data_IF_865140148684
#
_entry.id   IF_865140148684
#
_cell.length_a   1.000
_cell.length_b   1.000
_cell.length_c   1.000
_cell.angle_alpha   90.00
_cell.angle_beta   90.00
_cell.angle_gamma   90.00
#
_symmetry.space_group_name_H-M   'P 1'
#
loop_
_entity.id
_entity.type
_entity.pdbx_description
1 polymer ?
#
# COMPACT_ATOMS: atom_id res chain seq x y z
N UNK A 1 -4.32 1.85 24.80
CA UNK A 1 -5.26 2.20 24.76
C UNK A 1 -5.75 2.24 23.18
N UNK A 2 -7.13 1.32 23.15
CA UNK A 2 -7.36 1.07 21.60
C UNK A 2 -8.06 2.11 20.32
N UNK A 3 -7.80 1.74 19.28
CA UNK A 3 -8.55 2.53 18.44
C UNK A 3 -10.16 2.39 18.38
N UNK A 4 -11.06 2.81 17.97
CA UNK A 4 -12.57 3.04 18.55
C UNK A 4 -13.30 3.30 16.87
N UNK A 5 -14.62 3.34 16.24
CA UNK A 5 -14.96 3.43 15.47
C UNK A 5 -15.46 5.15 15.02
N UNK A 6 -15.10 5.65 16.12
CA UNK A 6 -14.61 7.26 15.75
C UNK A 6 -13.50 7.49 15.37
N UNK A 7 -12.37 6.90 15.69
CA UNK A 7 -11.41 6.99 14.93
C UNK A 7 -11.31 6.44 13.79
N UNK A 8 -12.11 5.39 12.96
CA UNK A 8 -12.06 4.59 11.87
C UNK A 8 -12.56 5.88 11.03
N UNK A 9 -13.96 6.34 11.53
CA UNK A 9 -14.90 7.49 10.73
C UNK A 9 -14.38 8.84 10.44
N UNK A 10 -12.94 9.11 10.88
CA UNK A 10 -11.88 9.80 10.71
C UNK A 10 -11.10 9.58 9.51
N UNK A 11 -11.02 8.44 9.21
CA UNK A 11 -9.72 7.71 8.24
C UNK A 11 -10.14 9.16 6.75
N UNK A 12 -11.12 9.56 6.23
CA UNK A 12 -10.51 10.48 5.56
C UNK A 12 -10.30 12.25 5.91
N UNK A 13 -10.14 12.20 6.81
CA UNK A 13 -9.55 13.32 7.56
C UNK A 13 -7.75 12.88 7.43
N UNK A 14 -7.38 12.38 7.54
CA UNK A 14 -6.16 12.08 7.91
C UNK A 14 -5.56 12.21 6.09
N UNK A 15 -4.28 13.09 6.02
CA UNK A 15 -3.90 12.79 4.79
C UNK A 15 -2.45 12.93 4.66
N UNK A 16 -1.75 12.14 4.01
CA UNK A 16 -0.88 11.63 3.59
C UNK A 16 0.11 12.31 2.31
N UNK A 17 1.32 12.20 1.82
CA UNK A 17 2.06 13.59 1.12
C UNK A 17 2.41 14.81 1.55
N UNK A 18 2.27 15.46 2.75
CA UNK A 18 2.11 16.59 3.11
C UNK A 18 3.43 17.00 2.96
N UNK A 19 4.90 16.00 3.39
CA UNK A 19 6.01 16.42 2.98
C UNK A 19 6.61 16.89 1.21
N UNK A 20 5.13 16.69 0.77
CA UNK A 20 5.34 16.55 -1.11
C UNK A 20 4.40 17.04 -1.39
N UNK A 21 5.05 18.43 -2.64
CA UNK A 21 3.56 19.10 -3.06
C UNK A 21 3.20 18.32 -3.97
N UNK A 22 2.23 18.47 -4.03
CA UNK A 22 0.92 17.17 -5.10
C UNK A 22 -0.24 18.40 -5.12
N UNK A 23 -0.80 17.89 -6.41
CA UNK A 23 -2.00 18.64 -6.69
C UNK A 23 -3.26 18.35 -6.08
N UNK A 24 -3.45 17.05 -5.60
CA UNK A 24 -4.15 17.14 -4.35
C UNK A 24 -3.56 16.44 -3.53
N UNK A 25 -4.17 16.11 -2.05
CA UNK A 25 -3.65 15.09 -1.06
C UNK A 25 -4.17 14.22 -0.96
N UNK A 26 -3.66 12.40 -0.79
CA UNK A 26 -4.57 11.75 -0.81
C UNK A 26 -4.97 10.97 0.65
N UNK A 27 -5.60 11.15 1.20
CA UNK A 27 -6.25 9.97 2.34
C UNK A 27 -6.08 9.08 2.97
N UNK A 28 -5.88 8.47 4.20
CA UNK A 28 -5.41 6.99 4.78
C UNK A 28 -6.75 6.74 4.13
N UNK A 29 -7.96 6.82 4.00
CA UNK A 29 -8.70 6.31 3.83
C UNK A 29 -9.13 5.71 2.37
N UNK A 30 -8.82 6.80 1.14
CA UNK A 30 -8.13 6.39 -0.23
C UNK A 30 -6.88 5.23 -0.44
N UNK A 31 -6.14 5.40 0.44
CA UNK A 31 -4.88 4.61 0.58
C UNK A 31 -4.96 2.89 0.75
N UNK A 32 -5.72 3.22 1.86
CA UNK A 32 -6.40 1.67 2.42
C UNK A 32 -7.38 0.88 1.74
N UNK A 33 -8.37 2.01 0.43
CA UNK A 33 -8.98 1.16 -0.30
C UNK A 33 -8.20 0.94 -1.43
N UNK A 34 -6.97 1.41 -1.62
CA UNK A 34 -6.31 0.45 -2.83
C UNK A 34 -5.26 -0.44 -2.51
N UNK A 35 -4.63 0.17 -1.74
CA UNK A 35 -3.58 -0.91 -1.01
C UNK A 35 -4.63 -2.39 -0.95
N UNK A 36 -6.43 -2.29 -1.04
CA UNK A 36 -6.29 -3.68 -0.17
C UNK A 36 -7.08 -4.40 -1.87
N UNK A 37 -7.56 -3.79 -2.73
CA UNK A 37 -7.38 -3.60 -3.78
C UNK A 37 -6.62 -4.51 -4.57
N UNK A 38 -5.28 -3.66 -4.55
CA UNK A 38 -3.84 -4.20 -5.11
C UNK A 38 -3.77 -5.96 -4.48
N UNK A 39 -3.69 -5.75 -3.56
CA UNK A 39 -3.57 -6.88 -2.56
C UNK A 39 -4.33 -8.12 -3.05
N UNK A 40 -5.21 -8.19 -3.24
CA UNK A 40 -6.67 -8.58 -3.53
C UNK A 40 -6.39 -9.41 -4.62
N UNK A 41 -6.19 -8.24 -5.60
CA UNK A 41 -5.58 -8.63 -7.34
C UNK A 41 -4.48 -9.51 -6.92
N UNK A 42 -3.15 -9.26 -7.09
CA UNK A 42 -1.78 -9.59 -6.53
C UNK A 42 -1.93 -11.25 -5.79
N UNK A 43 -2.69 -11.18 -4.64
CA UNK A 43 -3.11 -12.72 -4.43
C UNK A 43 -3.17 -13.53 -5.21
N UNK A 44 -4.61 -13.53 -5.91
CA UNK A 44 -5.19 -14.04 -7.08
C UNK A 44 -4.48 -14.35 -8.30
N UNK A 45 -3.88 -13.35 -8.70
CA UNK A 45 -2.31 -13.79 -9.85
C UNK A 45 -1.12 -14.51 -9.48
N UNK A 46 -0.69 -14.20 -8.15
CA UNK A 46 0.52 -14.81 -7.72
C UNK A 46 0.50 -16.37 -6.58
N UNK A 47 -0.95 -16.64 -6.47
CA UNK A 47 -0.83 -17.34 -5.60
C UNK A 47 -2.22 -18.35 -6.11
N UNK A 48 -3.19 -17.74 -6.74
CA UNK A 48 -4.19 -18.52 -7.01
C UNK A 48 -5.43 -18.40 -6.51
N UNK A 49 -6.53 -19.50 -6.95
CA UNK A 49 -7.51 -19.15 -5.86
C UNK A 49 -7.35 -20.74 -4.87
N UNK A 50 -6.38 -21.09 -4.54
CA UNK A 50 -6.27 -22.25 -3.23
C UNK A 50 -5.88 -21.83 -2.30
N UNK A 51 -5.76 -20.21 -2.45
CA UNK A 51 -5.71 -19.88 -0.98
C UNK A 51 -7.12 -19.66 0.19
N UNK A 52 -6.54 -20.36 1.63
CA UNK A 52 -7.94 -20.11 2.13
C UNK A 52 -8.64 -19.39 2.42
N UNK A 53 -10.05 -18.86 3.04
CA UNK A 53 -11.23 -18.20 2.99
C UNK A 53 -10.27 -17.21 4.18
N UNK A 54 -9.87 -18.00 5.19
CA UNK A 54 -9.72 -17.01 6.63
C UNK A 54 -8.59 -16.78 6.39
N UNK A 55 -7.19 -17.06 5.68
CA UNK A 55 -6.26 -16.68 5.07
C UNK A 55 -6.59 -15.65 4.37
N UNK A 56 -7.56 -15.52 3.34
CA UNK A 56 -7.72 -14.29 2.44
C UNK A 56 -8.34 -13.16 3.29
N UNK A 57 -9.27 -13.30 3.95
CA UNK A 57 -9.53 -12.89 4.64
C UNK A 57 -8.62 -11.71 5.92
N UNK A 58 -7.69 -12.55 6.40
CA UNK A 58 -6.65 -12.47 7.55
C UNK A 58 -5.53 -11.18 6.68
N UNK A 59 -5.17 -11.43 5.21
CA UNK A 59 -4.64 -10.65 4.46
C UNK A 59 -5.16 -9.64 4.29
N UNK A 60 -6.48 -9.37 3.84
CA UNK A 60 -7.43 -8.13 3.18
C UNK A 60 -7.58 -7.37 4.55
N UNK A 61 -8.18 -8.09 5.86
CA UNK A 61 -7.90 -7.05 6.65
C UNK A 61 -6.81 -6.66 7.20
N UNK A 62 -5.55 -7.33 7.09
CA UNK A 62 -4.57 -6.22 7.53
C UNK A 62 -3.96 -5.34 6.23
N UNK A 63 -4.32 -5.36 5.04
CA UNK A 63 -3.86 -4.14 3.93
C UNK A 63 -5.17 -3.35 4.31
N UNK A 64 -6.23 -3.09 4.66
CA UNK A 64 -7.56 -2.32 4.46
C UNK A 64 -7.07 -1.52 5.72
N UNK A 65 -6.14 -1.78 7.26
CA UNK A 65 -5.60 -1.52 8.25
C UNK A 65 -3.98 -1.16 8.28
N UNK A 66 -3.25 -1.68 7.61
CA UNK A 66 -2.04 -1.62 8.21
C UNK A 66 -1.53 -0.38 8.88
N UNK A 67 -1.70 0.61 8.36
CA UNK A 67 -1.41 2.49 8.66
C UNK A 67 -2.55 3.12 9.70
N UNK A 68 -4.09 2.05 10.21
CA UNK A 68 -4.85 2.30 10.96
C UNK A 68 -3.95 3.53 12.59
N UNK A 69 -3.35 3.07 12.70
CA UNK A 69 -2.15 3.41 14.13
C UNK A 69 -2.37 5.23 13.56
N UNK A 70 -2.42 5.34 12.46
CA UNK A 70 -2.20 6.85 12.27
C UNK A 70 -3.16 7.76 12.06
N UNK A 71 -4.41 7.48 12.21
CA UNK A 71 -5.52 7.62 13.10
C UNK A 71 -5.43 8.62 14.05
N UNK A 72 -4.10 8.41 14.38
CA UNK A 72 -4.27 9.26 16.24
C UNK A 72 -2.97 9.82 16.35
N UNK A 73 -2.16 8.88 15.41
CA UNK A 73 -0.59 9.70 15.40
C UNK A 73 -0.25 10.85 14.18
N UNK A 74 -1.00 11.15 13.13
CA UNK A 74 -0.93 11.36 11.79
C UNK A 74 -0.01 10.36 10.95
N UNK A 75 -0.09 10.81 9.54
CA UNK A 75 0.85 10.47 8.57
C UNK A 75 2.16 11.02 9.20
N UNK A 76 3.06 9.64 8.69
CA UNK A 76 4.70 9.90 9.08
C UNK A 76 5.49 9.83 8.00
N UNK A 77 6.00 10.57 7.44
CA UNK A 77 6.71 10.44 6.19
C UNK A 77 7.56 9.32 6.43
N UNK A 78 8.02 8.43 5.48
CA UNK A 78 8.68 6.95 5.53
C UNK A 78 10.04 7.19 5.96
N UNK A 79 11.08 8.86 5.16
CA UNK A 79 11.92 9.10 5.46
C UNK A 79 12.59 9.65 7.10
N UNK A 80 11.60 9.96 7.95
CA UNK A 80 11.28 9.85 9.13
C UNK A 80 10.98 8.98 9.83
N UNK A 81 10.58 8.26 9.29
CA UNK A 81 10.31 6.52 10.44
C UNK A 81 11.06 6.05 10.01
N UNK A 82 11.88 6.01 8.94
CA UNK A 82 13.38 5.13 8.83
C UNK A 82 14.09 6.01 9.62
N UNK A 83 14.30 7.29 9.91
CA UNK A 83 15.57 7.98 10.51
C UNK A 83 15.52 7.34 12.30
N UNK A 84 14.09 7.95 12.85
CA UNK A 84 13.61 7.18 14.11
C UNK A 84 13.86 5.79 14.65
N UNK A 85 13.91 4.82 14.12
CA UNK A 85 14.06 3.43 13.91
C UNK A 85 15.61 2.82 13.76
N UNK A 86 16.15 4.12 12.96
CA UNK A 86 17.65 3.70 12.89
C UNK A 86 18.46 4.25 13.76
N UNK A 87 17.94 5.26 14.19
CA UNK A 87 18.46 6.41 15.77
C UNK A 87 18.44 5.24 16.91
N UNK A 88 16.71 4.52 17.13
CA UNK A 88 16.58 3.94 18.44
C UNK A 88 16.69 2.44 18.25
N UNK A 89 16.68 2.14 17.19
CA UNK A 89 16.88 0.53 17.27
C UNK A 89 16.11 -0.43 17.57
N UNK A 90 16.26 -1.44 18.49
CA UNK A 90 15.28 -1.97 19.29
C UNK A 90 14.00 -1.28 20.22
N UNK A 91 14.76 -0.30 20.28
CA UNK A 91 13.92 0.44 21.16
C UNK A 91 13.05 1.43 20.69
N UNK A 92 12.68 1.52 19.60
CA UNK A 92 11.70 2.25 18.33
C UNK A 92 10.30 2.62 19.17
N UNK A 93 10.37 3.86 19.19
CA UNK A 93 9.13 4.21 19.99
C UNK A 93 7.59 4.69 19.48
N UNK A 94 8.04 4.60 18.01
CA UNK A 94 6.76 4.67 17.33
C UNK A 94 5.94 3.31 16.84
N UNK A 95 7.17 2.22 16.47
CA UNK A 95 6.43 1.06 16.89
C UNK A 95 5.92 0.52 18.09
N UNK A 96 6.33 0.76 19.18
CA UNK A 96 5.93 0.73 20.14
C UNK A 96 4.47 1.10 19.96
N UNK A 97 4.14 3.10 20.08
CA UNK A 97 2.59 3.27 20.33
C UNK A 97 2.12 3.01 19.08
N UNK A 98 2.56 2.12 18.08
CA UNK A 98 1.05 1.45 17.10
C UNK A 98 1.08 0.49 17.92
N UNK A 99 1.56 -0.52 18.26
CA UNK A 99 1.53 -1.44 18.88
C UNK A 99 0.23 -1.37 20.15
N UNK A 100 0.52 -0.61 20.83
CA UNK A 100 -0.23 -0.12 22.06
C UNK A 100 -1.38 0.49 21.44
N UNK A 101 -1.51 1.15 20.44
CA UNK A 101 -2.62 2.14 19.56
C UNK A 101 -3.75 0.82 18.71
N UNK A 102 -3.21 -0.27 18.01
CA UNK A 102 -3.77 -1.39 17.38
C UNK A 102 -3.39 -2.60 17.41
N UNK A 103 -2.96 -3.13 19.13
CA UNK A 103 -2.39 -4.78 19.24
C UNK A 103 -3.11 -5.44 17.80
N UNK A 104 -4.17 -5.75 17.41
CA UNK A 104 -4.56 -6.87 17.15
C UNK A 104 -4.02 -6.28 15.41
N UNK A 105 -3.72 -5.24 14.93
CA UNK A 105 -3.02 -4.84 13.83
C UNK A 105 -1.86 -5.09 13.71
N UNK A 106 -1.15 -5.30 14.97
CA UNK A 106 0.30 -6.01 15.06
C UNK A 106 0.21 -7.19 15.28
N UNK A 107 -0.90 -7.61 15.81
CA UNK A 107 -1.39 -9.77 15.84
C UNK A 107 -0.95 -9.79 13.76
N UNK A 108 -1.86 -8.94 13.46
CA UNK A 108 -1.89 -9.28 11.90
C UNK A 108 -0.77 -9.72 11.05
N UNK A 109 -0.29 -8.37 11.16
CA UNK A 109 1.16 -8.03 10.77
C UNK A 109 2.03 -9.66 11.12
N UNK A 110 2.34 -9.99 12.55
CA UNK A 110 3.37 -10.49 13.10
C UNK A 110 2.74 -11.95 12.50
N UNK A 111 1.47 -12.26 12.01
CA UNK A 111 0.57 -13.50 11.25
C UNK A 111 1.60 -13.91 10.19
N UNK A 112 1.46 -12.59 9.51
CA UNK A 112 1.82 -12.73 8.28
C UNK A 112 3.23 -12.37 7.92
N UNK A 113 4.19 -12.12 9.19
CA UNK A 113 5.59 -12.28 8.98
C UNK A 113 6.02 -13.43 8.41
N UNK A 114 7.29 -12.98 7.44
CA UNK A 114 7.97 -13.90 6.89
C UNK A 114 7.55 -14.76 5.40
N UNK A 115 6.02 -14.55 5.45
CA UNK A 115 5.03 -15.40 4.31
C UNK A 115 5.23 -14.33 3.46
N UNK A 116 4.97 -14.93 1.69
CA UNK A 116 4.21 -14.46 0.54
C UNK A 116 3.38 -13.22 0.37
N UNK A 117 2.67 -13.41 1.82
CA UNK A 117 1.51 -12.32 1.63
C UNK A 117 1.88 -11.28 2.29
N UNK A 118 2.49 -11.48 3.12
CA UNK A 118 3.38 -9.99 3.85
C UNK A 118 3.97 -9.31 3.11
N UNK A 119 4.57 -9.77 2.07
CA UNK A 119 5.46 -9.17 0.84
C UNK A 119 4.52 -8.35 0.07
N UNK A 120 3.34 -9.21 -0.22
CA UNK A 120 2.13 -8.93 -1.28
C UNK A 120 1.61 -7.60 -0.81
N UNK A 121 1.21 -7.75 0.17
CA UNK A 121 0.45 -6.13 1.53
C UNK A 121 1.79 -5.33 1.31
N UNK A 122 2.99 -5.95 1.22
CA UNK A 122 4.14 -4.45 1.10
C UNK A 122 4.12 -3.94 -0.60
N UNK A 123 4.50 -4.97 -1.22
CA UNK A 123 4.04 -4.48 -2.95
C UNK A 123 3.09 -4.31 -3.03
N UNK A 124 1.33 -3.91 -2.42
CA UNK A 124 0.86 -3.00 -2.94
C UNK A 124 0.29 -1.50 -2.25
N UNK A 125 1.32 -1.52 -1.16
CA UNK A 125 1.51 -0.39 0.05
C UNK A 125 2.35 0.62 -1.01
N UNK A 126 3.52 -0.08 -1.69
CA UNK A 126 4.59 -0.02 -2.36
C UNK A 126 3.83 1.19 -3.96
N UNK A 127 2.55 0.31 -4.30
CA UNK A 127 2.45 0.44 -5.90
C UNK A 127 1.76 1.61 -5.37
N UNK A 128 0.87 1.50 -4.62
CA UNK A 128 -0.21 2.82 -4.34
C UNK A 128 0.69 4.41 -4.25
N UNK A 129 1.44 3.89 -3.54
CA UNK A 129 2.52 5.11 -3.36
C UNK A 129 2.91 5.86 -4.72
N UNK A 130 3.57 4.80 -5.15
CA UNK A 130 4.13 4.98 -6.76
C UNK A 130 2.96 5.50 -7.86
N UNK A 131 1.91 4.97 -7.59
CA UNK A 131 0.66 5.55 -8.55
C UNK A 131 0.29 7.20 -8.32
N UNK A 132 0.27 7.28 -6.97
CA UNK A 132 -0.29 8.71 -6.42
C UNK A 132 1.18 9.60 -6.65
N UNK A 133 2.33 9.54 -6.24
CA UNK A 133 3.36 10.54 -6.40
C UNK A 133 3.20 10.35 -8.24
N UNK A 134 3.10 9.61 -9.16
CA UNK A 134 3.29 9.94 -10.53
C UNK A 134 1.99 10.85 -10.84
N UNK A 135 0.85 10.38 -10.43
CA UNK A 135 -0.01 10.95 -10.60
C UNK A 135 -0.36 12.94 -10.35
N UNK A 136 0.26 12.91 -8.65
CA UNK A 136 -0.27 13.99 -8.39
C UNK A 136 0.88 14.99 -8.15
N UNK A 137 2.14 14.40 -8.10
CA UNK A 137 3.22 14.92 -7.59
C UNK A 137 3.52 16.23 -8.78
N UNK A 138 3.84 17.32 -8.55
CA UNK A 138 4.25 18.58 -8.80
C UNK A 138 5.89 18.69 -8.91
N UNK A 139 6.57 19.11 -9.77
CA UNK A 139 7.85 19.50 -9.81
C UNK A 139 9.21 18.85 -9.53
N UNK A 140 10.25 19.33 -9.60
CA UNK A 140 11.39 18.73 -9.77
C UNK A 140 11.39 17.70 -8.58
N UNK A 141 11.04 17.97 -7.11
CA UNK A 141 11.32 17.28 -5.95
C UNK A 141 9.85 15.84 -5.91
N UNK A 142 8.70 15.75 -6.48
CA UNK A 142 7.94 15.19 -6.68
C UNK A 142 8.91 14.12 -7.50
N UNK A 143 9.10 14.47 -8.58
CA UNK A 143 9.75 13.70 -9.73
C UNK A 143 11.34 12.66 -9.41
N UNK A 144 11.86 13.38 -8.06
CA UNK A 144 12.95 12.50 -7.75
C UNK A 144 12.40 11.61 -6.00
N UNK A 145 10.70 11.92 -5.66
CA UNK A 145 10.18 11.36 -5.26
C UNK A 145 9.64 9.65 -5.81
N UNK A 146 9.25 10.22 -7.01
CA UNK A 146 8.54 9.45 -8.11
C UNK A 146 9.78 7.78 -8.21
N UNK A 147 11.06 8.79 -8.19
CA UNK A 147 12.02 8.12 -9.02
C UNK A 147 12.44 6.86 -7.85
N UNK A 148 12.63 7.23 -6.88
CA UNK A 148 12.83 6.39 -5.81
C UNK A 148 11.66 5.43 -4.71
N UNK A 149 10.46 6.13 -5.46
CA UNK A 149 9.45 5.17 -4.96
C UNK A 149 9.53 4.08 -5.63
N UNK A 150 9.77 3.68 -7.05
CA UNK A 150 9.56 2.81 -7.94
C UNK A 150 11.29 2.19 -8.52
N UNK A 151 12.08 2.65 -7.27
CA UNK A 151 13.52 2.04 -7.32
C UNK A 151 13.31 1.32 -6.07
N UNK A 152 12.50 1.40 -4.78
CA UNK A 152 11.61 0.65 -3.85
C UNK A 152 10.72 -0.34 -3.94
N UNK A 153 9.67 0.15 -5.11
CA UNK A 153 9.10 -0.99 -5.41
C UNK A 153 9.77 -1.81 -6.26
N UNK A 154 10.58 -1.87 -7.01
CA UNK A 154 11.82 -3.08 -7.57
C UNK A 154 12.37 -3.71 -6.91
N UNK A 155 13.48 -3.26 -6.04
CA UNK A 155 13.79 -4.07 -4.99
C UNK A 155 12.95 -4.50 -4.82
N UNK A 156 12.07 -4.19 -4.13
CA UNK A 156 11.25 -5.15 -2.94
C UNK A 156 10.47 -6.56 -4.23
N UNK A 157 10.35 -6.23 -5.06
CA UNK A 157 10.07 -7.29 -6.21
C UNK A 157 11.35 -8.29 -5.74
N UNK A 158 12.74 -7.98 -6.15
CA UNK A 158 13.88 -8.68 -6.24
C UNK A 158 13.84 -9.43 -4.87
N UNK A 159 13.28 -8.54 -3.68
CA UNK A 159 13.33 -9.25 -2.44
C UNK A 159 12.20 -10.48 -2.66
N UNK A 160 11.30 -10.22 -2.86
CA UNK A 160 10.18 -11.15 -2.83
C UNK A 160 10.66 -12.69 -3.77
N UNK A 161 11.22 -12.40 -5.14
CA UNK A 161 11.79 -13.53 -5.95
C UNK A 161 12.95 -14.14 -5.51
N UNK A 162 13.73 -13.34 -4.49
CA UNK A 162 14.79 -14.09 -3.78
C UNK A 162 14.31 -15.01 -2.30
N UNK A 163 13.24 -14.71 -1.84
CA UNK A 163 12.75 -15.08 -0.93
C UNK A 163 11.67 -16.05 -1.11
N UNK A 164 10.77 -16.16 -2.19
CA UNK A 164 10.15 -17.65 -2.66
C UNK A 164 10.16 -17.39 -4.05
N UNK A 165 11.06 -18.53 -4.27
CA UNK A 165 11.49 -18.23 -6.25
C UNK A 165 10.50 -19.43 -6.76
N UNK A 166 9.76 -20.03 -5.89
CA UNK A 166 8.82 -20.87 -6.64
C UNK A 166 7.17 -20.09 -7.35
N UNK A 167 7.54 -18.55 -7.12
CA UNK A 167 5.82 -18.17 -7.38
C UNK A 167 6.83 -17.39 -8.21
N UNK A 168 5.43 -16.78 -9.14
CA UNK A 168 5.47 -15.85 -10.01
C UNK A 168 5.41 -14.47 -9.67
N UNK A 169 6.08 -13.53 -9.70
CA UNK A 169 6.12 -12.19 -9.28
C UNK A 169 6.46 -10.87 -10.43
N UNK A 170 5.70 -11.61 -11.40
CA UNK A 170 5.72 -10.79 -12.57
C UNK A 170 4.31 -10.48 -12.67
N UNK A 171 3.51 -10.97 -12.25
CA UNK A 171 2.23 -9.63 -12.45
C UNK A 171 2.09 -8.53 -11.17
N UNK A 172 3.16 -8.21 -10.38
CA UNK A 172 3.16 -7.66 -9.73
C UNK A 172 3.31 -5.88 -10.98
N UNK A 173 4.50 -5.97 -12.06
CA UNK A 173 4.64 -5.24 -12.49
C UNK A 173 3.94 -5.08 -13.94
N UNK A 174 3.02 -5.67 -14.43
CA UNK A 174 2.05 -5.86 -15.56
C UNK A 174 0.85 -5.20 -14.43
N UNK A 175 0.15 -5.78 -13.46
CA UNK A 175 -0.54 -4.88 -12.37
C UNK A 175 -0.52 -3.50 -12.29
N UNK A 176 0.96 -2.79 -12.11
CA UNK A 176 1.19 -1.34 -12.44
C UNK A 176 1.17 -0.27 -13.04
N UNK A 177 1.85 -1.49 -14.53
CA UNK A 177 1.62 -0.75 -15.71
C UNK A 177 0.25 -0.59 -16.16
N UNK A 178 -0.46 -1.75 -15.96
CA UNK A 178 -1.88 -1.97 -16.26
C UNK A 178 -2.19 -0.41 -15.87
N UNK A 179 -2.52 -0.40 -14.46
CA UNK A 179 -3.11 0.64 -13.55
C UNK A 179 -2.63 2.26 -13.74
N UNK A 180 -1.47 2.19 -14.15
CA UNK A 180 -0.86 3.65 -15.16
C UNK A 180 -1.28 4.10 -16.89
N UNK A 181 -2.31 2.73 -17.10
CA UNK A 181 -2.49 3.13 -18.73
C UNK A 181 -1.47 2.99 -19.34
N UNK A 182 -0.23 2.52 -19.18
CA UNK A 182 0.62 1.72 -20.14
C UNK A 182 0.33 1.05 -20.61
N UNK A 183 -0.72 -0.11 -19.96
CA UNK A 183 -1.21 -1.48 -20.82
C UNK A 183 -2.67 -1.50 -20.59
N UNK A 184 -3.94 -2.27 -21.48
CA UNK A 184 -4.75 -2.61 -21.22
C UNK A 184 -5.70 -1.14 -22.23
N UNK A 185 -6.90 -1.34 -22.21
CA UNK A 185 -8.01 -0.64 -22.81
C UNK A 185 -8.42 0.39 -21.50
N UNK A 186 -8.35 1.52 -22.01
CA UNK A 186 -9.20 2.51 -20.97
C UNK A 186 -10.93 2.52 -21.27
N UNK A 187 -11.41 1.38 -20.13
CA UNK A 187 -12.24 1.79 -19.99
C UNK A 187 -13.98 2.51 -20.56
N UNK A 188 -13.22 3.52 -19.75
CA UNK A 188 -13.76 5.16 -20.00
C UNK A 188 -14.24 5.65 -21.39
N UNK A 189 -13.36 5.36 -22.34
CA UNK A 189 -13.09 5.24 -23.73
C UNK A 189 -14.00 4.30 -24.68
N UNK A 190 -14.23 2.86 -24.21
CA UNK A 190 -14.56 1.73 -24.52
C UNK A 190 -16.37 1.91 -24.27
N UNK A 191 -16.52 2.20 -22.74
CA UNK A 191 -17.84 3.04 -22.32
C UNK A 191 -18.47 4.06 -23.25
N UNK A 192 -17.96 5.03 -23.83
CA UNK A 192 -18.10 6.14 -24.72
C UNK A 192 -17.96 5.85 -25.70
N UNK A 193 -17.36 5.03 -26.59
CA UNK A 193 -18.16 4.21 -27.67
C UNK A 193 -19.41 3.09 -27.90
N UNK A 194 -19.39 2.45 -26.77
CA UNK A 194 -20.54 1.32 -26.69
C UNK A 194 -21.88 2.10 -26.65
N UNK A 195 -21.93 3.74 -26.55
CA UNK A 195 -23.34 4.28 -26.89
C UNK A 195 -23.50 4.62 -27.82
N UNK A 196 -25.12 3.60 -28.48
CA UNK A 196 -25.41 3.65 -30.14
C UNK A 196 -25.62 5.20 -30.22
N UNK A 197 -25.12 5.28 -31.69
CA UNK A 197 -25.60 6.65 -32.36
C UNK A 197 -26.80 6.85 -32.39
N UNK A 198 -27.79 7.82 -32.31
CA UNK A 198 -28.91 7.85 -31.94
C UNK A 198 -29.31 8.18 -33.89
#
# INVERSE_FOLDING_TARGET
MKLNMQDIARAGHVTRWHSVRCARNQTLAEHHYLVTMITRELMMRILGDALPAETRLLVLEYALTHDAPELLTGDLPSPLKRRIAEITGADDPLSRIEREIAPEIAARKSALAGSALALIVKLADLMDGCLFIHEEGIGRHAAMVAQKSEIALKHKIEEARAAFPNLDWSPVMELYSQMRGESGADNRFLFERAQPTE
#
